data_IF_484890467598
#
_entry.id   IF_484890467598
#
_cell.length_a   1.000
_cell.length_b   1.000
_cell.length_c   1.000
_cell.angle_alpha   90.00
_cell.angle_beta   90.00
_cell.angle_gamma   90.00
#
_symmetry.space_group_name_H-M   'P 1'
#
loop_
_entity.id
_entity.type
_entity.pdbx_description
1 polymer ?
#
# COMPACT_ATOMS: atom_id res chain seq x y z
N UNK A 1 64.80 10.48 11.26
CA UNK A 1 63.95 10.01 10.20
C UNK A 1 63.00 9.52 11.62
N UNK A 2 62.12 9.86 11.85
CA UNK A 2 61.09 9.28 12.58
C UNK A 2 59.90 8.49 11.99
N UNK A 3 59.57 7.71 12.28
CA UNK A 3 59.21 6.64 11.83
C UNK A 3 57.19 6.80 12.39
N UNK A 4 56.84 7.28 11.51
CA UNK A 4 55.02 7.61 12.42
C UNK A 4 54.48 5.97 12.52
N UNK A 5 54.10 5.61 13.48
CA UNK A 5 53.35 4.06 13.82
C UNK A 5 52.10 4.75 13.73
N UNK A 6 51.03 3.99 12.70
CA UNK A 6 49.95 3.93 12.44
C UNK A 6 49.12 3.85 13.90
N UNK A 7 48.54 5.09 14.81
CA UNK A 7 47.22 4.65 15.52
C UNK A 7 46.35 3.81 15.16
N UNK A 8 46.40 2.15 15.03
CA UNK A 8 45.32 1.25 14.29
C UNK A 8 43.92 1.81 16.08
N UNK A 9 43.07 2.85 15.26
CA UNK A 9 41.89 2.93 15.95
C UNK A 9 41.26 1.69 16.03
N UNK A 10 41.08 1.47 17.33
CA UNK A 10 40.20 -0.21 17.62
C UNK A 10 38.71 0.16 17.49
N UNK A 11 38.72 -0.53 16.53
CA UNK A 11 37.06 -1.03 15.89
C UNK A 11 36.13 -0.97 17.45
N UNK A 12 35.20 -0.06 17.66
CA UNK A 12 34.41 -0.26 18.99
C UNK A 12 34.29 -1.70 18.96
N UNK A 13 34.45 -2.39 20.02
CA UNK A 13 34.46 -4.31 20.24
C UNK A 13 32.95 -4.45 20.14
N UNK A 14 32.25 -5.08 19.57
CA UNK A 14 30.67 -5.35 19.09
C UNK A 14 30.52 -5.67 20.88
N UNK A 15 29.31 -5.20 21.39
CA UNK A 15 29.47 -5.07 22.75
C UNK A 15 28.92 -6.72 22.88
N UNK A 16 29.39 -7.58 23.91
CA UNK A 16 28.99 -9.15 23.71
C UNK A 16 27.66 -9.64 24.39
N UNK A 17 27.04 -8.80 24.28
CA UNK A 17 25.64 -8.78 24.77
C UNK A 17 24.36 -8.90 23.38
N UNK A 18 23.09 -9.32 23.64
CA UNK A 18 22.43 -8.91 22.84
C UNK A 18 22.58 -7.25 22.20
N UNK A 19 22.15 -7.24 20.51
CA UNK A 19 21.43 -5.86 20.58
C UNK A 19 20.75 -5.17 21.37
N UNK A 20 20.99 -3.91 21.36
CA UNK A 20 19.70 -3.26 22.01
C UNK A 20 18.77 -3.34 21.38
N UNK A 21 17.19 -4.14 22.31
CA UNK A 21 16.07 -3.56 21.87
C UNK A 21 15.34 -2.65 22.28
N UNK A 22 14.66 -2.55 21.78
CA UNK A 22 13.60 -0.91 21.59
C UNK A 22 12.31 -1.01 22.93
N UNK A 23 12.21 -2.05 22.65
CA UNK A 23 11.38 -2.93 24.40
C UNK A 23 11.55 -1.97 25.30
N UNK A 24 13.15 -2.64 25.80
CA UNK A 24 13.69 -2.26 26.61
C UNK A 24 13.76 -0.90 27.64
N UNK A 25 13.56 0.15 26.60
CA UNK A 25 14.17 1.48 27.35
C UNK A 25 12.36 1.45 26.74
N UNK A 26 11.83 1.71 25.81
CA UNK A 26 10.45 1.85 25.37
C UNK A 26 9.01 1.21 25.64
N UNK A 27 8.33 1.70 26.08
CA UNK A 27 6.66 0.97 25.91
C UNK A 27 6.32 0.86 24.04
N UNK A 28 6.56 -0.13 23.45
CA UNK A 28 6.75 -0.68 21.91
C UNK A 28 4.99 -0.97 21.97
N UNK A 29 4.44 -0.65 20.99
CA UNK A 29 3.17 -1.83 20.08
C UNK A 29 2.99 -2.42 19.67
N UNK A 30 2.39 -3.96 19.96
CA UNK A 30 2.21 -5.14 19.97
C UNK A 30 2.59 -6.00 18.43
N UNK A 31 2.43 -4.74 17.62
CA UNK A 31 2.53 -5.03 15.78
C UNK A 31 3.44 -3.94 15.37
N UNK A 32 4.82 -4.16 16.35
CA UNK A 32 6.02 -3.04 15.84
C UNK A 32 6.76 -3.76 15.02
N UNK A 33 7.08 -3.87 13.44
CA UNK A 33 8.11 -4.56 12.69
C UNK A 33 9.05 -4.77 13.53
N UNK A 34 9.71 -6.23 13.86
CA UNK A 34 10.82 -6.70 14.07
C UNK A 34 12.23 -5.85 13.98
N UNK A 35 12.22 -5.10 12.46
CA UNK A 35 13.47 -3.73 11.75
C UNK A 35 13.44 -2.96 13.30
N UNK A 36 12.25 -2.17 13.29
CA UNK A 36 11.98 -0.72 14.34
C UNK A 36 12.17 -1.71 16.03
N UNK A 37 12.17 -2.76 16.22
CA UNK A 37 12.19 -3.52 17.47
C UNK A 37 13.75 -3.39 17.65
N UNK A 38 14.73 -3.99 16.55
CA UNK A 38 16.35 -4.50 16.61
C UNK A 38 16.78 -3.25 15.17
N UNK A 39 16.97 -2.03 16.35
CA UNK A 39 17.87 -0.73 14.84
C UNK A 39 19.38 -1.56 14.80
N UNK A 40 20.08 -2.47 15.41
CA UNK A 40 20.58 -3.30 14.64
C UNK A 40 20.96 -4.07 13.47
N UNK A 41 19.74 -4.03 12.92
CA UNK A 41 18.97 -4.65 11.50
C UNK A 41 19.62 -3.84 10.33
N UNK A 42 19.74 -2.59 10.81
CA UNK A 42 19.67 -1.30 9.37
C UNK A 42 21.78 -1.37 9.29
N UNK A 43 21.57 -1.83 8.19
CA UNK A 43 22.74 -1.84 7.54
C UNK A 43 22.90 -0.89 6.42
N UNK A 44 24.28 -0.34 6.10
CA UNK A 44 24.71 0.44 5.47
C UNK A 44 25.04 2.35 5.64
N UNK A 45 25.29 1.95 6.67
CA UNK A 45 25.35 3.22 7.75
C UNK A 45 26.87 3.18 8.47
N UNK A 46 27.49 4.25 8.55
CA UNK A 46 29.00 4.14 8.66
C UNK A 46 29.73 3.86 7.42
N UNK A 47 30.10 5.07 7.09
CA UNK A 47 31.07 5.20 6.22
C UNK A 47 32.50 5.00 6.66
N UNK A 48 33.74 4.29 6.35
CA UNK A 48 34.71 4.01 6.63
C UNK A 48 36.02 5.99 6.74
N UNK A 49 36.16 6.38 7.55
CA UNK A 49 36.90 6.96 7.81
C UNK A 49 37.33 8.13 6.89
N UNK A 50 36.81 9.28 6.33
CA UNK A 50 37.59 9.25 4.93
C UNK A 50 38.54 10.26 5.38
N UNK A 51 39.81 10.41 4.47
CA UNK A 51 41.24 11.29 4.93
C UNK A 51 40.36 12.64 5.76
N UNK A 52 41.27 13.04 6.65
CA UNK A 52 40.74 14.21 7.33
C UNK A 52 40.71 15.51 6.43
N UNK A 53 41.56 15.48 5.35
CA UNK A 53 41.90 16.72 4.42
C UNK A 53 40.57 16.46 3.15
N UNK A 54 39.98 15.32 3.27
CA UNK A 54 39.35 15.37 2.15
C UNK A 54 37.49 15.17 2.50
N UNK A 55 37.31 15.81 3.40
CA UNK A 55 35.96 15.81 4.06
C UNK A 55 34.85 16.50 3.01
N UNK A 56 34.05 16.16 3.00
CA UNK A 56 32.62 17.05 2.35
C UNK A 56 31.13 17.15 3.48
N UNK A 57 30.75 17.96 3.67
CA UNK A 57 30.02 17.84 4.16
C UNK A 57 28.60 17.03 4.10
N UNK A 58 27.91 16.62 2.80
CA UNK A 58 27.82 15.19 2.61
C UNK A 58 27.82 14.02 3.13
N UNK A 59 29.45 14.09 3.39
CA UNK A 59 29.58 12.58 4.39
C UNK A 59 29.26 12.67 5.38
N UNK A 60 28.36 13.71 6.19
CA UNK A 60 27.70 13.52 7.45
C UNK A 60 26.88 12.95 7.38
N UNK A 61 25.70 13.01 6.31
CA UNK A 61 24.29 12.48 6.05
C UNK A 61 24.84 10.65 5.90
N UNK A 62 23.85 10.04 6.65
CA UNK A 62 23.93 8.78 6.48
C UNK A 62 25.27 8.04 7.01
N UNK A 63 26.39 8.85 7.62
CA UNK A 63 27.51 8.69 8.37
C UNK A 63 27.02 8.16 9.68
N UNK A 64 26.07 8.02 10.74
CA UNK A 64 25.78 7.80 11.58
C UNK A 64 24.49 6.23 11.80
N UNK A 65 24.93 5.17 12.31
CA UNK A 65 23.88 3.69 12.16
C UNK A 65 22.19 4.50 13.09
N UNK A 66 21.16 4.14 13.12
CA UNK A 66 20.14 4.32 13.77
C UNK A 66 20.21 3.29 15.08
N UNK A 67 19.83 4.28 15.98
CA UNK A 67 19.58 4.08 17.42
C UNK A 67 18.45 3.92 17.79
N UNK A 68 18.06 3.21 19.39
CA UNK A 68 16.66 2.76 19.66
C UNK A 68 16.54 4.01 20.14
N UNK A 69 16.52 5.02 20.54
CA UNK A 69 16.16 6.51 20.40
C UNK A 69 15.32 7.27 19.42
N UNK A 70 15.85 6.64 18.21
CA UNK A 70 15.36 7.38 17.01
C UNK A 70 14.81 6.82 16.35
N UNK A 71 14.23 5.24 16.79
CA UNK A 71 13.52 4.49 16.05
C UNK A 71 12.39 4.68 16.52
N UNK A 72 10.83 4.25 15.88
CA UNK A 72 9.39 4.81 15.97
C UNK A 72 9.17 3.08 17.28
N UNK A 73 8.09 3.84 18.23
CA UNK A 73 7.87 2.85 18.84
C UNK A 73 6.16 2.33 18.45
N UNK A 74 5.30 3.18 17.73
CA UNK A 74 4.93 2.51 16.59
C UNK A 74 4.79 3.14 15.72
N UNK A 75 3.76 1.71 14.71
CA UNK A 75 4.11 1.84 12.99
C UNK A 75 2.88 1.32 12.44
N UNK A 76 2.28 2.03 12.03
CA UNK A 76 0.22 2.23 11.41
C UNK A 76 0.63 2.31 9.97
N UNK A 77 0.86 0.80 9.68
CA UNK A 77 0.94 0.97 7.41
C UNK A 77 -0.45 0.25 7.27
N UNK A 78 -0.83 1.23 6.27
CA UNK A 78 -2.13 0.74 5.38
C UNK A 78 -2.11 -0.44 4.87
N UNK A 79 -2.32 -1.52 4.76
CA UNK A 79 -2.44 -3.02 4.10
C UNK A 79 -3.12 -3.13 2.35
N UNK A 80 -1.82 -2.85 1.16
CA UNK A 80 -2.76 -2.66 -0.31
C UNK A 80 -2.84 -4.24 -0.41
N UNK A 81 -2.81 -5.16 0.41
CA UNK A 81 -3.40 -6.83 -0.13
C UNK A 81 -4.29 -6.43 -1.00
N UNK A 82 -5.29 -6.14 -0.56
CA UNK A 82 -6.54 -5.96 -1.34
C UNK A 82 -5.82 -5.16 -3.12
N UNK A 83 -6.24 -4.07 -2.93
CA UNK A 83 -6.05 -3.27 -4.38
C UNK A 83 -4.37 -4.10 -5.13
N UNK A 84 -3.60 -4.56 -4.70
CA UNK A 84 -2.52 -4.82 -4.93
C UNK A 84 -3.04 -5.94 -6.19
N UNK A 85 -3.96 -7.33 -5.32
CA UNK A 85 -4.71 -8.36 -5.80
C UNK A 85 -5.48 -8.02 -6.82
N UNK A 86 -5.77 -6.43 -6.89
CA UNK A 86 -7.13 -6.38 -7.92
C UNK A 86 -6.20 -4.97 -9.14
N UNK A 87 -5.21 -4.75 -8.34
CA UNK A 87 -4.54 -4.09 -9.50
C UNK A 87 -4.27 -4.80 -10.84
N UNK A 88 -3.90 -6.27 -10.45
CA UNK A 88 -2.92 -7.47 -11.24
C UNK A 88 -4.36 -7.72 -12.41
N UNK A 89 -5.29 -7.55 -12.29
CA UNK A 89 -6.63 -7.79 -12.86
C UNK A 89 -6.76 -6.50 -14.36
N UNK A 90 -6.12 -5.45 -13.97
CA UNK A 90 -6.18 -4.52 -15.58
C UNK A 90 -7.31 -4.11 -14.65
N UNK A 91 -7.44 -2.99 -15.67
CA UNK A 91 -8.81 -1.95 -16.34
C UNK A 91 -10.34 -2.78 -16.68
N UNK A 92 -11.70 -2.80 -15.79
CA UNK A 92 -12.64 -3.39 -16.00
C UNK A 92 -13.31 -3.28 -17.33
N UNK A 93 -13.97 -4.28 -18.07
CA UNK A 93 -14.36 -4.68 -19.30
C UNK A 93 -15.85 -4.82 -19.05
N UNK A 94 -16.74 -4.19 -19.73
CA UNK A 94 -18.13 -4.80 -19.79
C UNK A 94 -18.57 -5.51 -21.36
N UNK A 95 -18.53 -6.67 -21.45
CA UNK A 95 -18.40 -7.54 -22.04
C UNK A 95 -20.26 -8.33 -22.05
N UNK A 96 -20.85 -7.77 -21.71
CA UNK A 96 -22.29 -8.63 -21.49
C UNK A 96 -23.17 -7.92 -22.21
N UNK A 97 -24.35 -8.84 -22.23
CA UNK A 97 -25.26 -8.23 -23.22
C UNK A 97 -25.97 -7.45 -22.53
N UNK A 98 -26.74 -6.17 -23.18
CA UNK A 98 -28.10 -6.23 -22.55
C UNK A 98 -29.01 -6.98 -22.58
N UNK A 99 -29.48 -7.73 -21.32
CA UNK A 99 -30.81 -8.19 -20.97
C UNK A 99 -32.77 -7.61 -20.84
N UNK A 100 -31.93 -6.40 -19.75
CA UNK A 100 -33.46 -6.02 -19.30
C UNK A 100 -34.44 -6.09 -20.33
N UNK A 101 -35.75 -6.56 -20.20
CA UNK A 101 -36.90 -6.24 -20.33
C UNK A 101 -37.44 -4.56 -20.18
N UNK A 102 -37.74 -4.14 -21.71
CA UNK A 102 -38.67 -3.25 -21.19
C UNK A 102 -39.95 -2.85 -19.93
N UNK A 103 -39.35 -1.85 -19.41
CA UNK A 103 -40.38 -1.68 -18.21
C UNK A 103 -40.96 -0.47 -18.26
N UNK A 104 -41.70 -0.01 -19.60
CA UNK A 104 -42.51 1.03 -19.51
C UNK A 104 -43.71 0.63 -19.17
N UNK A 105 -44.61 1.52 -19.11
CA UNK A 105 -46.18 1.02 -18.22
C UNK A 105 -46.70 0.80 -19.76
N UNK A 106 -46.72 1.22 -20.73
CA UNK A 106 -47.04 0.61 -22.04
C UNK A 106 -46.60 -0.82 -22.93
N UNK A 107 -45.14 -0.93 -22.59
CA UNK A 107 -45.08 -2.13 -23.47
C UNK A 107 -44.04 -3.22 -21.99
N UNK A 108 -44.74 -3.11 -20.57
CA UNK A 108 -44.29 -3.98 -19.42
C UNK A 108 -44.36 -5.41 -20.07
N UNK A 109 -43.83 -6.24 -19.09
CA UNK A 109 -43.96 -7.59 -19.05
C UNK A 109 -44.99 -8.56 -19.55
N UNK A 110 -45.95 -8.24 -19.25
CA UNK A 110 -47.55 -8.72 -19.82
C UNK A 110 -48.23 -8.12 -21.33
N UNK A 111 -47.44 -6.95 -21.78
CA UNK A 111 -47.06 -7.03 -23.90
C UNK A 111 -45.70 -6.88 -23.91
N UNK A 112 -45.61 -8.03 -24.32
CA UNK A 112 -44.51 -8.65 -25.33
C UNK A 112 -45.50 -8.58 -26.70
N UNK A 113 -45.15 -7.81 -27.59
CA UNK A 113 -45.48 -7.93 -28.89
C UNK A 113 -44.42 -9.02 -29.43
N UNK A 114 -45.02 -10.02 -29.98
CA UNK A 114 -44.20 -11.71 -30.10
C UNK A 114 -44.37 -11.42 -31.45
N UNK A 115 -43.54 -11.98 -32.42
CA UNK A 115 -43.97 -12.15 -34.22
C UNK A 115 -45.17 -12.64 -33.84
N UNK A 116 -45.66 -14.08 -33.34
CA UNK A 116 -46.90 -14.36 -33.10
C UNK A 116 -48.30 -13.91 -32.55
N UNK A 117 -47.78 -13.05 -32.09
CA UNK A 117 -48.81 -12.35 -31.27
C UNK A 117 -48.46 -10.85 -31.05
N UNK A 118 -49.06 -9.53 -32.50
CA UNK A 118 -49.18 -8.62 -33.16
C UNK A 118 -50.42 -7.91 -32.36
N UNK A 119 -51.36 -8.38 -32.04
CA UNK A 119 -52.34 -7.71 -31.54
C UNK A 119 -52.74 -7.59 -29.78
N UNK A 120 -51.89 -7.91 -29.33
CA UNK A 120 -51.74 -7.98 -27.69
C UNK A 120 -51.33 -6.40 -27.28
N UNK A 121 -51.99 -5.41 -27.72
CA UNK A 121 -51.92 -4.04 -26.80
C UNK A 121 -52.31 -4.34 -25.61
N UNK A 122 -51.27 -3.10 -24.86
CA UNK A 122 -51.42 -2.71 -23.30
C UNK A 122 -52.87 -2.26 -23.43
N UNK A 123 -53.27 -2.64 -21.88
CA UNK A 123 -55.05 -2.31 -21.51
C UNK A 123 -55.04 -0.48 -21.67
N UNK A 124 -53.91 -0.07 -21.82
CA UNK A 124 -54.19 1.30 -21.44
C UNK A 124 -54.26 1.74 -22.73
N UNK A 125 -54.11 1.01 -23.55
CA UNK A 125 -54.39 1.80 -25.44
C UNK A 125 -55.74 1.06 -25.90
N UNK A 126 -56.20 2.52 -25.94
CA UNK A 126 -57.96 2.58 -26.28
C UNK A 126 -58.11 3.13 -27.73
N UNK A 127 -58.66 1.89 -28.45
CA UNK A 127 -58.53 2.34 -29.97
C UNK A 127 -59.31 3.35 -30.38
N UNK A 128 -60.54 3.48 -29.62
CA UNK A 128 -61.86 4.56 -29.41
C UNK A 128 -61.79 5.57 -28.41
N UNK A 129 -60.68 5.93 -27.89
CA UNK A 129 -60.89 7.45 -27.01
C UNK A 129 -59.08 7.60 -26.67
N UNK A 130 -59.22 8.44 -25.83
CA UNK A 130 -58.21 9.07 -25.36
C UNK A 130 -56.78 7.78 -24.32
N UNK A 131 -55.86 7.80 -24.70
CA UNK A 131 -55.34 6.34 -24.03
C UNK A 131 -54.73 7.02 -22.50
N UNK A 132 -54.58 6.24 -21.60
CA UNK A 132 -54.80 6.64 -20.27
C UNK A 132 -53.08 6.34 -19.84
N UNK A 133 -52.05 7.36 -19.29
CA UNK A 133 -50.60 7.62 -18.82
C UNK A 133 -50.31 6.52 -17.80
#
# INVERSE_FOLDING_TARGET
LATLVPAAMSRPEAAAGPAPRTSDWYRTSPGLPERFQQPACFRGYGKPEPHPLYRTTNQTYGSRAPTVHEVPTSFHVTSHAFSNKLGQCGMYKDNGLNTSLEKSHVTGPDNFITAYDHFNFHPSYNPSGPSCC
#
